data_IF_819120086757
#
_entry.id   IF_819120086757
#
_cell.length_a   1.000
_cell.length_b   1.000
_cell.length_c   1.000
_cell.angle_alpha   90.00
_cell.angle_beta   90.00
_cell.angle_gamma   90.00
#
_symmetry.space_group_name_H-M   'P 1'
#
loop_
_entity.id
_entity.type
_entity.pdbx_description
1 polymer ?
#
# COMPACT_ATOMS: atom_id res chain seq x y z
N UNK A 1 4.75 -6.77 -17.84
CA UNK A 1 3.69 -5.75 -16.77
C UNK A 1 4.94 -5.70 -15.84
N UNK A 2 4.74 -4.62 -15.23
CA UNK A 2 5.64 -5.00 -13.86
C UNK A 2 4.90 -4.90 -12.70
N UNK A 3 3.71 -5.02 -12.90
CA UNK A 3 2.86 -5.47 -11.92
C UNK A 3 2.79 -6.88 -11.47
N UNK A 4 2.81 -7.43 -12.75
CA UNK A 4 3.12 -8.98 -12.55
C UNK A 4 4.10 -9.74 -11.87
N UNK A 5 5.27 -9.11 -12.04
CA UNK A 5 6.52 -9.25 -11.71
C UNK A 5 6.56 -9.31 -10.49
N UNK A 6 5.89 -7.88 -10.01
CA UNK A 6 6.08 -7.62 -8.34
C UNK A 6 5.39 -8.37 -7.61
N UNK A 7 4.21 -9.20 -8.35
CA UNK A 7 3.34 -9.94 -7.72
C UNK A 7 3.94 -11.39 -7.32
N UNK A 8 4.65 -11.75 -8.68
CA UNK A 8 5.64 -12.85 -8.45
C UNK A 8 6.46 -12.65 -7.15
N UNK A 9 7.11 -11.70 -7.17
CA UNK A 9 7.72 -11.35 -5.73
C UNK A 9 7.45 -11.69 -4.58
N UNK A 10 6.16 -10.80 -4.64
CA UNK A 10 5.58 -11.12 -3.44
C UNK A 10 5.01 -12.22 -2.57
N UNK A 11 4.68 -12.99 -3.89
CA UNK A 11 4.41 -14.62 -3.51
C UNK A 11 5.69 -15.38 -3.18
N UNK A 12 6.53 -15.10 -3.92
CA UNK A 12 8.06 -15.94 -3.97
C UNK A 12 8.40 -15.65 -2.44
N UNK A 13 8.54 -14.29 -1.68
CA UNK A 13 9.08 -14.13 -0.51
C UNK A 13 8.33 -14.50 0.78
N UNK A 14 6.37 -14.41 0.17
CA UNK A 14 5.80 -14.75 1.20
C UNK A 14 5.09 -16.10 1.50
N UNK A 15 5.78 -17.15 0.75
CA UNK A 15 5.18 -18.51 0.59
C UNK A 15 5.39 -19.38 2.03
N UNK A 16 6.70 -18.47 2.55
CA UNK A 16 7.16 -19.57 3.82
C UNK A 16 6.60 -18.54 5.14
N UNK A 17 6.98 -17.17 4.91
CA UNK A 17 6.56 -16.25 6.03
C UNK A 17 6.12 -15.11 5.42
N UNK A 18 4.68 -14.74 5.87
CA UNK A 18 3.53 -13.90 5.15
C UNK A 18 4.63 -12.41 5.36
N UNK A 19 5.27 -11.95 6.28
CA UNK A 19 6.06 -11.24 7.51
C UNK A 19 7.16 -10.60 6.43
N UNK A 20 7.84 -11.35 5.60
CA UNK A 20 8.92 -11.48 4.94
C UNK A 20 9.08 -10.11 3.99
N UNK A 21 7.65 -10.21 3.43
CA UNK A 21 7.31 -9.09 2.37
C UNK A 21 7.72 -7.65 2.92
N UNK A 22 7.54 -7.60 4.53
CA UNK A 22 7.39 -6.05 4.99
C UNK A 22 8.97 -5.78 4.73
N UNK A 23 10.07 -6.72 5.29
CA UNK A 23 11.24 -6.60 4.74
C UNK A 23 11.76 -6.46 2.96
N UNK A 24 11.36 -6.99 2.56
CA UNK A 24 11.19 -6.53 0.85
C UNK A 24 10.99 -5.43 0.59
N UNK A 25 9.88 -5.12 1.35
CA UNK A 25 9.41 -3.89 0.49
C UNK A 25 10.19 -2.61 1.37
N UNK A 26 10.89 -2.70 2.36
CA UNK A 26 11.62 -2.03 3.04
C UNK A 26 12.70 -1.70 2.24
N UNK A 27 13.47 -3.05 1.38
CA UNK A 27 14.79 -2.74 0.78
C UNK A 27 14.54 -1.88 -0.47
N UNK A 28 13.18 -2.41 -1.09
CA UNK A 28 12.89 -1.13 -2.49
C UNK A 28 12.28 0.12 -2.31
N UNK A 29 11.75 0.25 -1.05
CA UNK A 29 11.76 2.04 -0.72
C UNK A 29 13.00 2.37 -0.46
N UNK A 30 13.60 1.99 0.16
CA UNK A 30 15.08 2.44 0.59
C UNK A 30 16.40 3.07 -0.36
N UNK A 31 16.17 1.86 -1.14
CA UNK A 31 17.16 1.29 -2.31
C UNK A 31 16.39 2.59 -3.34
N UNK A 32 15.04 2.93 -3.68
CA UNK A 32 14.72 3.55 -4.79
C UNK A 32 15.11 5.42 -4.13
N UNK A 33 15.08 5.42 -2.45
CA UNK A 33 15.34 6.70 -2.50
C UNK A 33 16.75 7.24 -2.16
N UNK A 34 17.42 6.04 -2.22
CA UNK A 34 18.98 6.20 -2.40
C UNK A 34 19.31 6.46 -3.91
N UNK A 35 18.25 5.98 -4.85
CA UNK A 35 18.68 5.94 -6.28
C UNK A 35 18.02 7.08 -6.44
N UNK A 36 17.10 7.69 -6.30
CA UNK A 36 16.35 9.43 -6.23
C UNK A 36 17.32 10.31 -5.58
N UNK A 37 18.15 10.63 -4.74
CA UNK A 37 19.54 10.96 -4.19
C UNK A 37 19.99 11.47 -5.02
N UNK A 38 20.67 10.49 -6.06
CA UNK A 38 21.50 10.68 -7.36
C UNK A 38 21.41 10.74 -8.53
N UNK A 39 19.90 11.17 -8.48
CA UNK A 39 19.12 11.38 -9.66
C UNK A 39 19.24 13.02 -9.72
N UNK A 40 19.19 13.83 -11.28
CA UNK A 40 18.88 14.82 -11.43
C UNK A 40 17.78 15.26 -11.09
N UNK A 41 17.47 16.39 -11.29
CA UNK A 41 16.31 17.32 -10.69
C UNK A 41 15.25 17.09 -11.83
N UNK A 42 15.08 16.75 -13.00
CA UNK A 42 14.88 17.28 -13.71
C UNK A 42 14.08 15.74 -14.27
N UNK A 43 14.63 14.28 -13.88
CA UNK A 43 14.34 12.89 -13.90
C UNK A 43 13.30 12.39 -12.80
N UNK A 44 13.67 12.79 -11.49
CA UNK A 44 13.27 12.71 -9.97
C UNK A 44 12.04 12.51 -10.28
N UNK A 45 11.17 13.55 -10.33
CA UNK A 45 9.58 13.13 -10.78
C UNK A 45 9.35 12.20 -11.41
N UNK A 46 9.95 11.27 -12.55
CA UNK A 46 8.97 10.19 -13.16
C UNK A 46 9.67 9.42 -12.35
N UNK A 47 10.87 9.17 -11.47
CA UNK A 47 11.18 8.13 -10.70
C UNK A 47 10.28 8.13 -9.52
N UNK A 48 10.01 9.03 -8.52
CA UNK A 48 9.45 9.32 -7.97
C UNK A 48 7.86 8.53 -8.07
N UNK A 49 7.62 9.03 -9.25
CA UNK A 49 6.12 8.17 -9.74
C UNK A 49 6.12 6.71 -10.06
N UNK A 50 7.37 6.43 -10.59
CA UNK A 50 8.01 4.76 -10.70
C UNK A 50 7.85 4.13 -9.24
N UNK A 51 8.69 4.54 -8.45
CA UNK A 51 9.15 3.89 -7.34
C UNK A 51 7.94 3.81 -6.26
N UNK A 52 7.10 5.05 -6.07
CA UNK A 52 5.53 4.72 -5.92
C UNK A 52 4.46 3.52 -6.58
N UNK A 53 5.00 3.24 -7.71
CA UNK A 53 3.88 2.29 -8.37
C UNK A 53 4.28 1.22 -7.49
N UNK A 54 5.99 0.90 -7.89
CA UNK A 54 6.77 -0.29 -7.16
C UNK A 54 6.00 -0.15 -5.48
N UNK A 55 6.09 0.46 -4.40
CA UNK A 55 5.89 0.37 -3.75
C UNK A 55 4.54 0.08 -3.43
N UNK A 56 3.64 0.68 -3.62
CA UNK A 56 2.52 0.39 -3.78
C UNK A 56 1.74 -1.26 -4.27
N UNK A 57 2.36 -1.80 -5.35
CA UNK A 57 2.40 -3.01 -5.58
C UNK A 57 2.82 -4.23 -4.81
N UNK A 58 4.60 -4.02 -4.55
CA UNK A 58 4.83 -4.49 -3.52
C UNK A 58 4.44 -5.15 -1.88
N UNK A 59 3.31 -3.49 -1.55
CA UNK A 59 2.83 -3.41 -0.49
C UNK A 59 1.27 -3.92 -0.13
N UNK A 60 0.31 -4.09 -1.63
CA UNK A 60 -1.16 -4.14 -1.34
C UNK A 60 -0.81 -5.74 -1.95
N UNK A 61 -1.91 -6.60 -1.26
CA UNK A 61 -2.15 -7.50 -1.22
C UNK A 61 -3.16 -7.84 -2.98
N UNK A 62 -3.01 -6.81 -3.45
CA UNK A 62 -3.53 -6.70 -4.94
C UNK A 62 -3.81 -8.17 -5.61
N UNK A 63 -2.60 -8.79 -6.22
CA UNK A 63 -3.01 -10.27 -6.87
C UNK A 63 -3.90 -11.35 -5.66
N UNK A 64 -3.74 -10.99 -4.82
CA UNK A 64 -4.36 -12.11 -3.58
C UNK A 64 -6.24 -11.55 -3.94
N UNK A 65 -6.15 -10.69 -4.23
CA UNK A 65 -8.01 -9.54 -4.47
C UNK A 65 -7.99 -9.93 -5.57
N UNK A 66 -7.36 -9.88 -6.80
CA UNK A 66 -7.60 -10.28 -8.05
C UNK A 66 -8.22 -12.05 -8.30
N UNK A 67 -6.95 -12.81 -7.88
CA UNK A 67 -7.22 -14.15 -7.77
C UNK A 67 -8.23 -14.82 -6.85
N UNK A 68 -8.60 -13.99 -5.76
CA UNK A 68 -9.94 -14.28 -5.11
C UNK A 68 -11.44 -13.71 -5.93
N UNK A 69 -11.12 -12.34 -6.81
CA UNK A 69 -12.39 -11.77 -7.86
C UNK A 69 -12.63 -13.15 -8.74
N UNK A 70 -11.58 -13.69 -9.35
CA UNK A 70 -11.21 -14.37 -10.48
C UNK A 70 -12.38 -15.78 -10.16
N UNK A 71 -12.67 -16.10 -9.10
CA UNK A 71 -13.59 -17.30 -8.29
C UNK A 71 -15.26 -16.66 -8.19
N UNK A 72 -15.49 -15.70 -8.59
CA UNK A 72 -16.96 -15.21 -8.44
C UNK A 72 -17.24 -14.66 -9.74
N UNK A 73 -18.44 -15.28 -10.29
CA UNK A 73 -19.40 -14.53 -10.98
C UNK A 73 -19.58 -13.53 -11.32
N UNK A 74 -19.15 -12.49 -12.28
CA UNK A 74 -19.55 -11.44 -12.71
C UNK A 74 -20.72 -10.59 -12.09
N UNK A 75 -21.96 -11.14 -11.92
CA UNK A 75 -22.86 -10.69 -11.32
C UNK A 75 -22.94 -11.11 -9.85
N UNK A 76 -22.42 -11.94 -9.06
CA UNK A 76 -22.43 -12.36 -7.41
C UNK A 76 -22.36 -10.82 -7.10
N UNK A 77 -23.27 -10.90 -5.83
CA UNK A 77 -23.38 -9.61 -4.94
C UNK A 77 -22.37 -9.81 -3.75
N UNK A 78 -21.24 -10.49 -3.59
CA UNK A 78 -20.12 -10.24 -3.00
C UNK A 78 -18.97 -9.31 -4.00
N UNK A 79 -18.76 -9.64 -5.26
CA UNK A 79 -17.93 -9.03 -6.35
C UNK A 79 -18.01 -7.61 -6.76
N UNK A 80 -19.59 -7.93 -6.90
CA UNK A 80 -20.12 -6.20 -6.74
C UNK A 80 -20.00 -5.49 -6.00
N UNK A 81 -19.81 -5.93 -4.12
CA UNK A 81 -19.79 -5.27 -3.18
C UNK A 81 -18.31 -4.73 -3.28
N UNK A 82 -17.36 -5.54 -3.28
CA UNK A 82 -16.17 -5.06 -3.37
C UNK A 82 -15.82 -3.66 -4.70
N UNK A 83 -16.12 -4.01 -6.03
CA UNK A 83 -16.48 -2.80 -6.74
C UNK A 83 -17.05 -1.54 -7.21
N UNK A 84 -17.86 -1.56 -5.69
CA UNK A 84 -18.30 -0.85 -5.14
C UNK A 84 -17.62 -0.04 -4.19
N UNK A 85 -16.74 -0.72 -3.19
CA UNK A 85 -16.30 -0.52 -2.24
C UNK A 85 -14.53 0.32 -2.40
N UNK A 86 -14.20 -0.47 -3.79
CA UNK A 86 -12.93 0.19 -4.06
C UNK A 86 -12.63 1.48 -4.67
N UNK A 87 -13.49 1.96 -5.54
CA UNK A 87 -13.35 3.96 -5.95
C UNK A 87 -13.38 4.73 -4.42
N UNK A 88 -13.82 3.60 -3.24
CA UNK A 88 -13.81 4.82 -2.40
C UNK A 88 -12.96 4.46 -1.45
N UNK A 89 -12.19 3.89 -1.06
CA UNK A 89 -11.07 3.13 -0.28
C UNK A 89 -10.93 3.86 0.50
N UNK A 90 -9.90 4.56 -0.46
CA UNK A 90 -8.98 5.88 0.18
C UNK A 90 -9.53 7.21 0.79
N UNK A 91 -10.83 7.28 0.16
CA UNK A 91 -11.33 8.48 1.14
C UNK A 91 -12.08 8.00 2.68
N UNK A 92 -12.68 6.35 2.59
CA UNK A 92 -12.76 5.54 4.21
C UNK A 92 -11.22 5.54 4.92
N UNK A 93 -10.09 5.59 4.21
CA UNK A 93 -8.76 5.14 4.80
C UNK A 93 -8.28 6.76 5.78
N UNK A 94 -8.86 7.70 4.67
CA UNK A 94 -8.42 8.84 5.51
C UNK A 94 -9.06 9.44 6.50
N UNK A 95 -10.45 9.10 6.67
CA UNK A 95 -11.41 9.06 7.44
C UNK A 95 -11.25 8.81 8.74
N UNK A 96 -10.84 7.18 8.53
CA UNK A 96 -10.80 6.68 9.33
C UNK A 96 -9.45 7.50 10.36
N UNK A 97 -8.21 7.48 9.59
CA UNK A 97 -6.98 7.93 10.36
C UNK A 97 -7.32 9.74 10.89
N UNK A 98 -8.09 10.03 10.28
CA UNK A 98 -8.30 11.69 11.15
C UNK A 98 -9.23 11.38 12.09
N UNK A 99 -10.36 10.20 12.02
CA UNK A 99 -10.73 10.01 13.98
C UNK A 99 -10.35 9.47 14.43
N UNK A 100 -9.16 8.27 13.96
CA UNK A 100 -7.86 8.33 15.43
C UNK A 100 -6.89 9.28 15.68
N UNK A 101 -6.53 10.13 14.71
CA UNK A 101 -6.01 11.54 15.09
C UNK A 101 -6.90 12.34 16.46
N UNK A 102 -8.47 12.47 15.89
CA UNK A 102 -9.05 13.09 16.72
C UNK A 102 -9.26 12.61 18.36
N UNK A 103 -9.70 11.24 17.88
CA UNK A 103 -9.58 10.49 19.75
C UNK A 103 -8.26 10.32 20.36
N UNK A 104 -7.63 10.62 19.74
CA UNK A 104 -6.30 10.55 20.47
C UNK A 104 -5.00 11.90 20.23
N UNK A 105 -5.29 12.91 20.58
CA UNK A 105 -4.50 13.97 19.42
C UNK A 105 -3.18 14.47 19.90
N UNK A 106 -2.79 13.64 21.20
CA UNK A 106 -1.59 13.45 21.95
C UNK A 106 -0.56 12.43 22.08
N UNK A 107 -1.55 11.05 21.57
CA UNK A 107 -0.66 10.32 20.95
C UNK A 107 0.96 10.54 19.77
N UNK A 108 2.07 9.90 20.32
CA UNK A 108 2.62 10.01 19.71
C UNK A 108 3.09 8.53 19.89
N UNK A 109 3.91 7.51 18.84
CA UNK A 109 4.91 6.42 18.31
C UNK A 109 6.16 6.76 18.00
N UNK A 110 7.03 5.71 17.83
CA UNK A 110 8.69 6.11 17.94
C UNK A 110 8.94 7.08 17.00
N UNK A 111 8.10 6.93 15.84
CA UNK A 111 8.15 7.60 14.53
C UNK A 111 7.94 8.83 14.73
N UNK A 112 7.04 9.48 15.80
CA UNK A 112 6.78 10.91 16.08
C UNK A 112 5.12 10.67 16.10
N UNK A 113 4.25 11.99 15.98
CA UNK A 113 2.86 11.93 16.56
C UNK A 113 2.03 11.64 15.47
N UNK A 114 0.78 11.37 16.12
CA UNK A 114 0.17 10.71 14.23
C UNK A 114 -0.21 11.54 13.59
N UNK A 115 -0.70 12.87 13.64
CA UNK A 115 -0.97 14.49 12.74
C UNK A 115 0.83 14.73 12.01
N UNK A 116 1.90 13.90 12.34
CA UNK A 116 2.71 14.05 11.48
C UNK A 116 2.54 13.36 10.63
N UNK A 117 3.25 14.47 9.31
CA UNK A 117 3.19 13.64 7.60
C UNK A 117 3.42 12.78 7.01
N UNK A 118 4.93 12.52 7.79
CA UNK A 118 4.78 11.15 7.72
C UNK A 118 4.42 9.41 8.21
N UNK A 119 4.15 9.88 9.50
CA UNK A 119 3.26 8.73 10.01
C UNK A 119 1.67 8.78 9.39
N UNK A 120 1.38 9.87 9.35
CA UNK A 120 -0.52 10.06 8.50
C UNK A 120 -0.15 9.37 7.14
N UNK A 121 0.44 9.58 6.52
CA UNK A 121 0.74 8.98 5.09
C UNK A 121 0.63 7.61 5.21
N UNK A 122 1.94 6.87 6.22
CA UNK A 122 1.62 5.37 6.58
C UNK A 122 0.98 5.10 7.13
N UNK A 123 -0.47 5.59 8.08
CA UNK A 123 -1.12 5.01 8.52
C UNK A 123 -2.32 5.06 7.95
N UNK A 124 -2.46 6.37 6.54
CA UNK A 124 -3.52 5.95 5.41
C UNK A 124 -2.75 4.59 4.64
N UNK A 125 -1.87 4.55 4.36
CA UNK A 125 -1.21 3.32 3.52
C UNK A 125 -1.37 2.02 4.26
N UNK A 126 -1.39 1.84 5.31
CA UNK A 126 -2.09 0.70 6.05
C UNK A 126 -3.34 0.39 6.38
N UNK A 127 -4.16 1.48 6.46
CA UNK A 127 -5.54 1.06 6.09
C UNK A 127 -5.81 0.54 5.20
N UNK A 128 -5.60 1.49 4.05
CA UNK A 128 -5.58 0.80 2.70
C UNK A 128 -5.27 -0.43 2.32
N UNK A 129 -4.13 -0.85 2.60
CA UNK A 129 -3.63 -2.34 2.92
C UNK A 129 -4.57 -3.38 3.21
N UNK A 130 -5.46 -2.90 4.54
CA UNK A 130 -6.22 -3.64 5.37
C UNK A 130 -7.52 -3.89 4.61
N UNK A 131 -7.70 -2.51 3.95
CA UNK A 131 -9.35 -2.75 2.88
C UNK A 131 -9.05 -3.58 2.23
N UNK A 132 -8.00 -4.27 1.29
CA UNK A 132 -7.57 -4.78 0.31
C UNK A 132 -7.59 -6.56 1.28
N UNK A 133 -7.80 -7.01 2.03
CA UNK A 133 -7.55 -7.99 2.88
C UNK A 133 -9.60 -8.30 3.41
N UNK A 134 -9.92 -6.88 3.22
CA UNK A 134 -11.44 -7.23 3.81
C UNK A 134 -12.28 -8.09 3.05
#
# INVERSE_FOLDING_TARGET
MISADLGKIRKQYTQSDPRLIGFVSMQFHYCGQILLSHTDLAEQSVLETYFKVIDDHLYMPLQRAYEAAAQYDFSDPRLKTVQRLLPVSSKIAHQIVDTVNRLYPNYACYSGRLDSKSVRTSSVRDVEMFQIYL
#
